data_IF_969623755695
#
_entry.id   IF_969623755695
#
_cell.length_a   1.000
_cell.length_b   1.000
_cell.length_c   1.000
_cell.angle_alpha   90.00
_cell.angle_beta   90.00
_cell.angle_gamma   90.00
#
_symmetry.space_group_name_H-M   'P 1'
#
loop_
_entity.id
_entity.type
_entity.pdbx_description
1 polymer ?
#
# COMPACT_ATOMS: atom_id res chain seq x y z
N UNK A 1 -19.31 -1.52 37.05
CA UNK A 1 -18.73 -1.10 38.54
C UNK A 1 -19.91 -1.80 39.46
N UNK A 2 -20.68 -0.19 39.38
CA UNK A 2 -21.95 0.10 40.56
C UNK A 2 -22.68 -1.45 40.15
N UNK A 3 -23.12 -1.88 39.05
CA UNK A 3 -23.59 -3.06 39.13
C UNK A 3 -23.44 -4.51 39.51
N UNK A 4 -22.39 -4.23 40.03
CA UNK A 4 -21.48 -5.76 40.82
C UNK A 4 -21.93 -6.05 41.93
N UNK A 5 -22.78 -6.93 42.22
CA UNK A 5 -23.55 -7.43 43.35
C UNK A 5 -22.51 -7.88 44.74
N UNK A 6 -21.17 -8.17 44.35
CA UNK A 6 -20.23 -8.69 45.20
C UNK A 6 -19.50 -7.12 45.97
N UNK A 7 -19.64 -5.99 45.49
CA UNK A 7 -18.97 -4.91 46.06
C UNK A 7 -20.29 -4.34 46.77
N UNK A 8 -19.69 -4.02 48.31
CA UNK A 8 -20.20 -3.56 49.57
C UNK A 8 -20.47 -1.80 48.92
N UNK A 9 -21.90 -1.42 49.43
CA UNK A 9 -22.31 0.07 48.67
C UNK A 9 -21.39 1.12 49.47
N UNK A 10 -20.14 1.02 50.36
CA UNK A 10 -19.33 1.70 50.38
C UNK A 10 -18.14 1.44 49.89
N UNK A 11 -17.66 0.80 48.89
CA UNK A 11 -16.61 0.43 48.73
C UNK A 11 -16.03 1.64 47.91
N UNK A 12 -14.60 1.83 47.75
CA UNK A 12 -14.15 3.02 47.72
C UNK A 12 -13.99 2.77 46.05
N UNK A 13 -13.91 1.60 45.24
CA UNK A 13 -14.23 1.70 43.85
C UNK A 13 -15.14 2.21 43.03
N UNK A 14 -16.70 1.82 44.31
CA UNK A 14 -18.09 2.52 43.47
C UNK A 14 -17.71 4.08 43.13
N UNK A 15 -18.23 4.79 42.14
CA UNK A 15 -18.64 6.08 41.57
C UNK A 15 -20.06 6.63 42.49
N UNK A 16 -20.62 7.51 43.17
CA UNK A 16 -21.50 7.93 43.56
C UNK A 16 -22.36 8.27 42.43
N UNK A 17 -23.25 8.26 42.78
CA UNK A 17 -24.16 9.26 41.89
C UNK A 17 -24.32 9.99 41.50
N UNK A 18 -24.21 10.86 42.41
CA UNK A 18 -23.44 12.50 42.03
C UNK A 18 -22.48 12.42 41.23
N UNK A 19 -21.27 11.70 41.52
CA UNK A 19 -19.86 11.44 40.42
C UNK A 19 -20.56 11.23 38.89
N UNK A 20 -21.67 10.15 38.91
CA UNK A 20 -21.70 9.50 37.79
C UNK A 20 -22.94 10.75 36.92
N UNK A 21 -23.43 11.65 37.96
CA UNK A 21 -24.49 12.42 37.02
C UNK A 21 -23.90 13.40 36.72
N UNK A 22 -22.57 13.96 37.02
CA UNK A 22 -21.75 15.14 37.36
C UNK A 22 -20.85 14.37 35.35
N UNK A 23 -20.12 13.51 35.46
CA UNK A 23 -19.72 13.13 34.56
C UNK A 23 -20.69 12.94 33.05
N UNK A 24 -21.80 12.61 33.41
CA UNK A 24 -22.91 12.62 32.61
C UNK A 24 -23.17 13.95 31.57
N UNK A 25 -22.85 15.17 32.71
CA UNK A 25 -23.06 16.24 32.43
C UNK A 25 -22.59 17.21 32.13
N UNK A 26 -20.68 16.74 32.62
CA UNK A 26 -19.53 16.99 31.95
C UNK A 26 -19.74 17.85 30.50
N UNK A 27 -18.46 18.53 30.02
CA UNK A 27 -18.26 18.91 29.05
C UNK A 27 -17.13 18.91 28.14
N UNK A 28 -16.46 17.00 28.36
CA UNK A 28 -15.25 16.67 27.99
C UNK A 28 -13.95 17.36 29.21
N UNK A 29 -13.51 18.81 28.79
CA UNK A 29 -12.61 19.61 29.17
C UNK A 29 -12.59 19.97 30.64
N UNK A 30 -13.38 19.38 30.89
CA UNK A 30 -13.61 20.36 32.94
C UNK A 30 -13.81 21.56 33.15
N UNK A 31 -14.39 22.52 31.86
CA UNK A 31 -14.30 23.59 32.39
C UNK A 31 -15.34 24.41 32.94
N UNK A 32 -16.88 22.96 33.69
CA UNK A 32 -17.60 23.38 33.63
C UNK A 32 -17.66 23.10 35.28
N UNK A 33 -16.09 22.54 35.67
CA UNK A 33 -16.27 22.22 37.12
C UNK A 33 -16.89 20.66 37.33
N UNK A 34 -17.46 19.93 36.78
CA UNK A 34 -17.92 18.68 37.02
C UNK A 34 -16.92 17.42 35.90
N UNK A 35 -16.14 17.51 35.87
CA UNK A 35 -15.62 16.14 35.72
C UNK A 35 -14.87 16.26 34.12
N UNK A 36 -14.05 15.62 33.36
CA UNK A 36 -14.20 15.01 32.15
C UNK A 36 -15.18 14.23 32.04
N UNK A 37 -15.20 14.18 30.46
CA UNK A 37 -16.07 13.63 29.66
C UNK A 37 -15.74 13.12 28.24
N UNK A 38 -14.64 12.43 28.22
CA UNK A 38 -14.38 12.73 26.38
C UNK A 38 -15.11 11.65 25.79
N UNK A 39 -15.53 11.80 24.65
CA UNK A 39 -15.54 11.22 23.57
C UNK A 39 -14.65 11.31 22.64
N UNK A 40 -13.10 10.34 22.97
CA UNK A 40 -12.16 9.58 22.22
C UNK A 40 -12.22 9.48 21.03
N UNK A 41 -13.12 8.89 20.08
CA UNK A 41 -13.12 8.60 18.70
C UNK A 41 -13.91 10.63 18.22
N UNK A 42 -14.71 11.35 18.89
CA UNK A 42 -14.44 12.53 18.63
C UNK A 42 -13.26 13.35 18.67
N UNK A 43 -12.72 12.73 19.50
CA UNK A 43 -11.10 14.00 19.92
C UNK A 43 -10.07 13.65 18.35
N UNK A 44 -10.03 12.21 18.52
CA UNK A 44 -8.90 12.08 17.79
C UNK A 44 -9.14 11.75 15.88
N UNK A 45 -10.89 11.44 15.61
CA UNK A 45 -10.87 11.24 14.10
C UNK A 45 -12.15 12.93 13.57
N UNK A 46 -11.51 13.11 12.35
CA UNK A 46 -12.02 13.50 11.15
C UNK A 46 -12.01 13.61 10.00
N UNK A 47 -13.08 14.03 9.25
CA UNK A 47 -13.13 13.40 8.06
C UNK A 47 -12.48 14.00 7.36
N UNK A 48 -11.83 13.41 6.37
CA UNK A 48 -10.72 13.46 4.78
C UNK A 48 -11.11 14.02 3.99
N UNK A 49 -10.47 14.94 3.29
CA UNK A 49 -10.58 15.28 2.13
C UNK A 49 -9.92 14.27 1.05
N UNK A 50 -10.61 14.16 0.11
CA UNK A 50 -9.98 13.22 -1.03
C UNK A 50 -9.85 14.48 -2.50
N UNK A 51 -8.33 14.53 -3.06
CA UNK A 51 -8.50 15.47 -4.11
C UNK A 51 -8.05 14.44 -5.08
N UNK A 52 -8.38 14.46 -6.78
CA UNK A 52 -8.34 13.37 -7.36
C UNK A 52 -8.28 14.30 -8.81
N UNK A 53 -7.08 14.68 -9.20
CA UNK A 53 -6.81 15.58 -10.39
C UNK A 53 -6.11 14.71 -11.40
N UNK A 54 -7.04 14.92 -12.86
CA UNK A 54 -6.11 14.13 -14.22
C UNK A 54 -6.31 15.20 -15.33
N UNK A 55 -5.14 15.25 -16.05
CA UNK A 55 -5.26 15.47 -17.29
C UNK A 55 -4.82 14.78 -18.16
N UNK A 56 -5.27 14.49 -19.51
CA UNK A 56 -4.96 13.49 -20.48
C UNK A 56 -5.16 14.75 -21.84
N UNK A 57 -3.53 14.38 -22.59
CA UNK A 57 -3.97 14.84 -24.00
C UNK A 57 -3.64 13.60 -24.66
N UNK A 58 -4.67 13.58 -25.74
CA UNK A 58 -4.04 12.57 -26.97
C UNK A 58 -4.50 13.55 -28.61
N UNK A 59 -3.23 12.77 -29.07
CA UNK A 59 -3.61 13.75 -31.03
C UNK A 59 -2.53 13.04 -31.53
N UNK A 60 -2.08 13.19 -32.95
CA UNK A 60 -1.93 12.79 -33.96
C UNK A 60 -2.06 12.58 -35.03
N UNK A 61 -1.76 11.79 -36.16
CA UNK A 61 -1.72 12.39 -37.51
C UNK A 61 -1.72 10.79 -37.95
N UNK A 62 -2.05 10.76 -39.47
CA UNK A 62 -2.08 9.20 -40.14
C UNK A 62 -0.99 8.38 -39.92
N UNK A 63 0.31 9.09 -39.11
CA UNK A 63 1.63 8.29 -39.60
C UNK A 63 2.22 8.23 -37.51
N UNK A 64 1.31 9.18 -36.80
CA UNK A 64 1.69 9.41 -34.83
C UNK A 64 1.04 9.48 -34.82
N UNK A 65 0.76 8.75 -33.22
CA UNK A 65 -0.52 9.27 -32.18
C UNK A 65 -0.03 9.18 -31.10
N UNK A 66 -0.15 9.48 -30.43
CA UNK A 66 0.19 9.83 -28.95
C UNK A 66 -0.77 10.15 -27.58
N UNK A 67 -0.94 9.78 -26.68
CA UNK A 67 -1.31 9.96 -25.42
C UNK A 67 -0.29 9.96 -24.45
N UNK A 68 -0.82 11.37 -23.42
CA UNK A 68 0.17 12.01 -22.11
C UNK A 68 -1.04 12.10 -21.06
N UNK A 69 -0.45 11.76 -19.89
CA UNK A 69 -1.38 11.60 -19.01
C UNK A 69 -0.44 12.17 -17.79
N UNK A 70 -1.08 12.98 -16.90
CA UNK A 70 -0.73 13.34 -15.49
C UNK A 70 -2.01 13.20 -14.61
N UNK A 71 -1.52 12.75 -13.50
CA UNK A 71 -2.34 12.54 -12.74
C UNK A 71 -2.04 12.94 -11.22
N UNK A 72 -2.69 13.78 -10.28
CA UNK A 72 -2.33 14.25 -8.61
C UNK A 72 -3.88 13.73 -8.00
N UNK A 73 -3.19 12.77 -6.93
CA UNK A 73 -4.27 12.52 -6.14
C UNK A 73 -3.54 12.65 -4.59
N UNK A 74 -4.24 13.38 -3.72
CA UNK A 74 -4.02 13.48 -2.49
C UNK A 74 -5.20 12.83 -1.61
N UNK A 75 -5.08 11.92 -0.57
CA UNK A 75 -5.95 11.67 0.44
C UNK A 75 -5.69 12.28 1.66
N UNK A 76 -6.27 13.63 2.41
CA UNK A 76 -5.61 14.27 3.65
C UNK A 76 -6.06 13.03 4.57
N UNK A 77 -5.26 13.38 5.47
CA UNK A 77 -5.27 12.62 7.04
C UNK A 77 -6.81 12.48 7.75
N UNK A 78 -7.16 11.89 8.76
CA UNK A 78 -8.27 11.61 9.41
C UNK A 78 -8.10 11.37 10.49
N UNK A 79 -6.66 11.93 11.11
CA UNK A 79 -6.58 12.26 12.48
C UNK A 79 -6.64 13.51 13.11
N UNK A 80 -6.87 14.26 13.69
CA UNK A 80 -6.90 15.36 14.82
C UNK A 80 -5.42 15.44 15.51
N UNK A 81 -5.15 16.81 15.36
CA UNK A 81 -4.31 17.24 16.50
C UNK A 81 -3.01 16.24 15.78
N UNK A 82 -3.04 15.94 14.82
CA UNK A 82 -1.41 16.22 14.44
C UNK A 82 -0.87 16.92 13.37
N UNK A 83 0.07 17.06 13.71
CA UNK A 83 1.29 18.06 13.35
C UNK A 83 1.32 17.15 11.54
N UNK A 84 1.92 18.51 10.58
CA UNK A 84 2.23 18.42 9.40
C UNK A 84 3.42 17.15 9.30
N UNK A 85 3.92 16.68 10.15
CA UNK A 85 4.75 15.71 9.95
C UNK A 85 4.13 14.06 10.28
N UNK A 86 3.57 13.77 10.90
CA UNK A 86 2.78 12.84 11.39
C UNK A 86 1.42 13.13 10.77
N UNK A 87 0.44 13.74 10.12
CA UNK A 87 -0.57 13.74 9.66
C UNK A 87 -1.08 12.20 8.39
N UNK A 88 -1.78 11.56 8.75
CA UNK A 88 -1.71 10.44 8.01
C UNK A 88 -2.63 10.88 6.52
N UNK A 89 -1.45 10.74 5.28
CA UNK A 89 -1.67 11.34 4.06
C UNK A 89 -1.13 10.57 3.17
N UNK A 90 -1.70 10.31 2.09
CA UNK A 90 -1.50 9.71 1.27
C UNK A 90 -1.71 10.42 -0.47
N UNK A 91 -0.20 10.38 -1.04
CA UNK A 91 -0.05 11.40 -2.17
C UNK A 91 -0.05 10.50 -3.23
N UNK A 92 -0.22 10.88 -4.37
CA UNK A 92 0.10 9.50 -5.60
C UNK A 92 -0.04 10.74 -7.09
N UNK A 93 1.58 10.51 -7.52
CA UNK A 93 1.83 11.37 -8.78
C UNK A 93 1.47 10.23 -10.00
N UNK A 94 1.13 10.09 -10.82
CA UNK A 94 1.30 9.43 -11.83
C UNK A 94 1.17 10.20 -13.22
N UNK A 95 1.97 9.34 -14.10
CA UNK A 95 2.59 10.24 -15.45
C UNK A 95 2.82 8.80 -16.64
N UNK A 96 2.05 9.00 -17.57
CA UNK A 96 1.89 7.82 -18.40
C UNK A 96 1.72 8.77 -19.76
N UNK A 97 3.36 8.01 -20.88
CA UNK A 97 3.48 8.43 -22.35
C UNK A 97 3.35 7.53 -23.51
N UNK A 98 2.48 7.42 -23.91
CA UNK A 98 2.42 6.10 -24.98
C UNK A 98 2.50 7.22 -26.60
N UNK A 99 3.63 6.72 -27.24
CA UNK A 99 3.13 7.18 -28.27
C UNK A 99 3.60 5.85 -29.79
N UNK A 100 2.90 6.11 -30.46
CA UNK A 100 2.83 5.00 -31.97
C UNK A 100 3.32 5.65 -33.24
N UNK A 101 4.22 5.38 -34.01
CA UNK A 101 4.56 6.08 -34.72
C UNK A 101 5.02 5.05 -36.26
N UNK A 102 4.51 5.15 -37.10
CA UNK A 102 4.10 4.49 -38.42
C UNK A 102 5.43 5.34 -39.29
N UNK A 103 6.63 4.49 -38.89
CA UNK A 103 8.00 5.53 -39.40
C UNK A 103 8.03 5.11 -41.00
N UNK A 104 7.53 4.07 -41.34
CA UNK A 104 6.89 3.58 -43.04
C UNK A 104 5.92 3.39 -43.18
N UNK A 105 5.60 2.78 -44.19
CA UNK A 105 4.10 1.53 -44.63
C UNK A 105 4.40 0.68 -43.79
N UNK A 106 5.64 0.42 -43.42
CA UNK A 106 5.83 -1.17 -43.15
C UNK A 106 6.72 -1.11 -41.22
N UNK A 107 7.09 -0.39 -41.27
CA UNK A 107 7.69 -0.14 -39.73
C UNK A 107 6.79 0.29 -39.02
N UNK A 108 6.50 -0.24 -38.10
CA UNK A 108 5.91 0.90 -36.53
C UNK A 108 6.98 0.76 -35.38
N UNK A 109 6.78 1.89 -34.53
CA UNK A 109 7.38 2.15 -33.53
C UNK A 109 6.80 2.50 -32.33
N UNK A 110 6.29 1.57 -31.58
CA UNK A 110 5.59 1.98 -30.29
C UNK A 110 6.43 2.10 -28.79
N UNK A 111 6.13 3.28 -28.38
CA UNK A 111 7.37 3.51 -27.00
C UNK A 111 6.42 4.07 -25.77
N UNK A 112 5.74 3.30 -25.03
CA UNK A 112 5.23 3.53 -23.21
C UNK A 112 6.05 3.67 -22.56
N UNK A 113 5.71 4.64 -21.87
CA UNK A 113 6.47 5.02 -20.05
C UNK A 113 5.23 5.35 -19.51
N UNK A 114 6.15 4.92 -17.94
CA UNK A 114 4.96 5.27 -16.77
C UNK A 114 6.25 5.12 -15.94
N UNK A 115 5.74 6.24 -15.01
CA UNK A 115 6.03 6.67 -14.07
C UNK A 115 4.86 7.13 -12.64
N UNK A 116 5.38 6.02 -11.19
CA UNK A 116 4.56 6.51 -10.36
C UNK A 116 5.63 6.85 -8.92
N UNK A 117 5.01 7.84 -8.44
CA UNK A 117 5.49 8.14 -7.13
C UNK A 117 4.36 8.14 -5.95
N UNK A 118 4.47 7.82 -4.70
CA UNK A 118 3.35 7.24 -3.67
C UNK A 118 3.94 7.57 -2.28
N UNK A 119 3.47 8.38 -1.71
CA UNK A 119 3.82 9.24 -0.37
C UNK A 119 2.71 8.29 0.67
N UNK A 120 3.31 8.00 1.59
CA UNK A 120 2.37 7.93 2.74
C UNK A 120 3.41 8.84 4.00
N UNK A 121 2.44 9.38 4.39
CA UNK A 121 2.56 9.75 5.82
C UNK A 121 1.71 9.59 7.12
N UNK A 122 1.94 8.94 7.99
CA UNK A 122 1.60 8.55 9.01
C UNK A 122 2.52 8.56 10.52
N UNK A 123 1.44 8.33 11.90
CA UNK A 123 2.09 8.79 13.13
C UNK A 123 3.18 7.63 13.42
N UNK A 124 3.81 7.85 14.05
CA UNK A 124 4.47 7.17 14.91
C UNK A 124 4.34 5.90 15.33
N UNK A 125 2.50 6.13 16.13
CA UNK A 125 1.65 5.35 16.56
C UNK A 125 0.98 4.77 15.83
N UNK A 126 0.74 3.24 15.76
CA UNK A 126 0.18 2.54 14.75
C UNK A 126 -1.30 3.04 14.47
N UNK A 127 -2.15 2.77 13.59
CA UNK A 127 -3.66 2.89 13.64
C UNK A 127 -4.28 1.95 15.10
N UNK A 128 -4.09 0.72 14.90
CA UNK A 128 -4.53 -0.37 16.19
C UNK A 128 -4.14 0.27 17.57
N UNK A 129 -2.78 0.72 17.63
CA UNK A 129 -3.06 2.03 18.94
C UNK A 129 -3.97 2.89 19.14
N UNK A 130 -3.99 3.61 18.37
CA UNK A 130 -4.81 4.91 18.25
C UNK A 130 -6.27 4.53 18.50
N UNK A 131 -6.89 3.40 17.64
CA UNK A 131 -8.28 2.94 17.66
C UNK A 131 -8.20 2.11 19.11
N UNK A 132 -7.34 1.31 19.89
CA UNK A 132 -7.37 0.48 20.84
C UNK A 132 -7.55 1.94 21.59
N UNK A 133 -6.93 2.39 22.01
CA UNK A 133 -6.92 4.39 22.98
C UNK A 133 -8.62 4.32 23.07
N UNK A 134 -8.82 4.61 22.19
CA UNK A 134 -10.18 5.34 21.58
C UNK A 134 -10.99 4.14 22.31
N UNK A 135 -11.06 3.24 22.36
CA UNK A 135 -12.25 2.01 22.86
C UNK A 135 -12.00 1.74 24.63
N UNK A 136 -10.52 2.35 24.55
CA UNK A 136 -10.46 1.71 26.22
C UNK A 136 -10.37 2.64 27.05
N UNK A 137 -9.59 4.45 26.86
CA UNK A 137 -9.72 4.78 27.79
C UNK A 137 -10.86 5.38 28.23
N UNK A 138 -10.81 5.30 29.56
CA UNK A 138 -12.28 5.82 30.06
C UNK A 138 -12.68 7.37 29.96
N UNK A 139 -14.10 7.71 29.74
CA UNK A 139 -13.64 9.28 29.09
C UNK A 139 -13.84 10.03 30.39
N UNK A 140 -13.60 9.89 31.67
CA UNK A 140 -13.71 10.72 33.01
C UNK A 140 -12.00 10.86 32.99
N UNK A 141 -11.18 10.24 32.65
CA UNK A 141 -9.11 10.72 32.22
C UNK A 141 -9.53 11.96 32.16
N UNK A 142 -8.21 12.60 32.29
CA UNK A 142 -7.79 13.94 31.31
C UNK A 142 -7.17 13.80 30.08
N UNK A 143 -7.22 14.28 29.12
CA UNK A 143 -6.73 14.32 28.21
C UNK A 143 -5.17 15.09 28.07
N UNK A 144 -5.21 15.96 29.14
CA UNK A 144 -4.73 17.26 29.07
C UNK A 144 -4.64 17.54 30.63
N UNK A 145 -3.35 18.09 31.40
CA UNK A 145 -3.38 18.89 32.50
C UNK A 145 -3.02 19.93 32.21
N UNK A 146 -3.29 21.23 33.30
CA UNK A 146 -3.39 22.51 33.11
C UNK A 146 -1.56 22.60 33.80
N UNK A 147 -0.87 23.51 33.25
CA UNK A 147 0.35 24.14 33.67
C UNK A 147 0.31 24.17 35.46
N UNK A 148 0.75 23.44 36.24
CA UNK A 148 0.98 24.07 37.60
C UNK A 148 1.81 25.23 37.93
N UNK A 149 2.80 25.96 36.58
CA UNK A 149 3.50 27.05 37.03
C UNK A 149 4.71 26.49 37.48
N UNK A 150 5.28 25.47 37.55
CA UNK A 150 5.98 24.89 37.74
C UNK A 150 7.65 25.28 36.38
N UNK A 151 8.85 25.69 36.36
CA UNK A 151 9.88 25.26 35.87
C UNK A 151 10.13 24.56 35.50
N UNK A 152 10.05 22.93 35.61
CA UNK A 152 10.43 21.41 35.52
C UNK A 152 9.44 20.97 34.26
N UNK A 153 8.53 21.60 33.82
CA UNK A 153 7.70 20.87 32.95
C UNK A 153 7.31 22.49 32.09
N UNK A 154 8.14 23.21 31.91
CA UNK A 154 7.86 24.56 31.25
C UNK A 154 8.27 23.87 29.32
N UNK A 155 8.94 23.12 29.23
CA UNK A 155 9.46 22.58 28.17
C UNK A 155 8.61 21.89 27.49
N UNK A 156 7.91 20.53 28.31
CA UNK A 156 6.62 19.61 27.54
C UNK A 156 5.60 20.89 27.81
N UNK A 157 5.15 21.85 28.08
CA UNK A 157 3.73 22.57 28.10
C UNK A 157 4.26 23.37 27.08
N UNK A 158 5.44 24.47 26.68
CA UNK A 158 4.69 24.63 25.34
C UNK A 158 5.28 24.03 24.52
N UNK A 159 6.01 23.05 24.27
CA UNK A 159 5.82 21.76 23.12
C UNK A 159 4.09 21.40 23.17
N UNK A 160 3.48 21.38 24.08
CA UNK A 160 1.85 20.65 23.72
C UNK A 160 1.13 21.58 23.76
N UNK A 161 1.43 23.33 23.36
CA UNK A 161 0.61 24.00 23.22
C UNK A 161 0.28 24.58 24.49
N UNK A 162 0.30 24.60 25.70
CA UNK A 162 -0.01 25.34 26.78
C UNK A 162 -0.27 24.46 28.08
N UNK A 163 -0.61 22.71 27.44
CA UNK A 163 -0.67 21.71 28.48
C UNK A 163 0.15 21.05 28.97
N UNK A 164 0.15 19.85 29.91
CA UNK A 164 0.82 18.58 30.21
C UNK A 164 0.30 17.62 29.70
N UNK A 165 0.72 16.28 29.13
CA UNK A 165 0.23 15.17 28.60
C UNK A 165 -0.33 13.92 29.72
N UNK A 166 -1.48 13.96 29.97
CA UNK A 166 -2.07 12.83 31.18
C UNK A 166 -1.52 11.44 30.72
N UNK A 167 -1.09 10.81 31.71
CA UNK A 167 -0.93 9.25 32.08
C UNK A 167 -1.11 8.83 33.43
N UNK A 168 -1.73 7.74 33.61
CA UNK A 168 -1.78 6.86 34.94
C UNK A 168 -0.91 5.59 34.73
N UNK A 169 -0.80 4.66 35.72
CA UNK A 169 0.16 3.50 35.82
C UNK A 169 -1.00 2.63 34.78
N UNK A 170 -2.46 2.72 34.70
CA UNK A 170 -3.05 1.43 34.17
C UNK A 170 -3.24 2.05 32.51
N UNK A 171 -3.41 3.68 32.71
CA UNK A 171 -3.74 4.35 31.47
C UNK A 171 -2.33 4.73 30.92
N UNK A 172 -1.16 4.24 30.35
CA UNK A 172 0.25 4.96 30.32
C UNK A 172 0.48 5.37 28.50
N UNK A 173 -0.48 5.52 27.79
CA UNK A 173 -0.36 6.44 26.54
C UNK A 173 -1.44 7.26 26.35
N UNK A 174 -1.10 8.63 26.25
CA UNK A 174 -1.84 9.62 26.06
C UNK A 174 -1.97 9.88 24.02
N UNK A 175 -3.73 10.04 24.44
CA UNK A 175 -4.31 9.94 22.93
C UNK A 175 -3.48 11.07 22.08
N UNK A 176 -3.77 12.42 22.90
CA UNK A 176 -2.85 13.70 22.04
C UNK A 176 -1.15 13.30 21.92
N UNK A 177 -0.67 12.49 22.75
CA UNK A 177 0.67 12.00 22.41
C UNK A 177 1.02 11.08 21.45
N UNK A 178 -0.05 10.28 21.47
CA UNK A 178 -0.19 9.37 20.09
C UNK A 178 0.07 9.78 18.87
N UNK A 179 -0.99 10.84 18.58
CA UNK A 179 -1.43 11.44 17.63
C UNK A 179 -0.12 12.83 17.56
N UNK A 180 0.38 13.25 17.72
CA UNK A 180 1.37 14.24 18.29
C UNK A 180 2.82 14.27 18.61
N UNK A 181 3.08 13.54 19.53
CA UNK A 181 4.27 13.47 19.80
C UNK A 181 5.18 11.85 19.63
N UNK A 182 4.43 10.77 18.90
CA UNK A 182 4.59 9.80 18.52
C UNK A 182 5.65 9.30 17.65
N UNK A 183 5.79 10.73 16.85
CA UNK A 183 6.86 10.45 15.35
C UNK A 183 6.01 10.57 14.49
N UNK A 184 6.93 10.33 13.85
CA UNK A 184 5.99 10.15 12.14
C UNK A 184 6.71 8.77 11.26
N UNK A 185 6.17 8.61 10.69
CA UNK A 185 6.79 7.65 9.62
C UNK A 185 6.49 7.73 8.29
N UNK A 186 7.58 8.35 7.09
CA UNK A 186 7.49 8.83 5.50
C UNK A 186 8.04 7.59 4.87
N UNK A 187 6.86 6.77 4.15
CA UNK A 187 6.70 6.25 3.13
C UNK A 187 6.70 6.36 2.12
N UNK A 188 8.47 6.30 0.99
CA UNK A 188 7.83 6.99 -1.00
C UNK A 188 8.35 5.45 -1.12
N UNK A 189 7.19 5.51 -2.61
CA UNK A 189 7.33 4.65 -3.47
C UNK A 189 7.60 5.01 -4.99
N UNK A 190 8.58 4.61 -5.19
CA UNK A 190 8.67 4.65 -7.04
C UNK A 190 8.62 3.57 -7.76
N UNK A 191 7.75 3.70 -9.15
CA UNK A 191 7.94 3.11 -10.21
C UNK A 191 8.15 3.34 -11.20
N UNK A 192 8.78 3.28 -11.97
CA UNK A 192 9.17 3.11 -13.79
C UNK A 192 9.04 1.96 -14.51
N UNK A 193 8.33 2.31 -15.43
CA UNK A 193 7.94 1.64 -16.08
C UNK A 193 8.40 1.97 -17.81
N UNK A 194 9.17 1.26 -18.81
CA UNK A 194 9.15 1.40 -20.11
C UNK A 194 9.35 0.22 -21.09
N UNK A 195 8.64 0.46 -22.32
CA UNK A 195 8.77 -0.66 -23.11
C UNK A 195 8.85 0.82 -24.31
N UNK A 196 10.15 -0.03 -24.87
CA UNK A 196 10.01 -0.12 -26.82
C UNK A 196 10.13 -1.14 -27.29
N UNK A 197 9.32 -1.43 -28.62
CA UNK A 197 9.01 -1.90 -29.64
C UNK A 197 8.65 -1.22 -31.07
N UNK A 198 9.48 -2.29 -31.96
CA UNK A 198 9.39 -2.11 -33.12
C UNK A 198 9.05 -3.14 -34.26
N UNK A 199 7.60 -3.01 -34.81
CA UNK A 199 7.25 -4.29 -35.62
C UNK A 199 7.51 -3.64 -37.34
N UNK A 200 7.93 -4.84 -38.27
CA UNK A 200 7.87 -4.50 -39.41
C UNK A 200 7.09 -5.91 -40.21
N UNK A 201 6.46 -5.24 -41.32
CA UNK A 201 5.53 -6.04 -41.96
C UNK A 201 6.66 -6.61 -43.03
N UNK A 202 6.78 -7.55 -43.43
CA UNK A 202 7.58 -8.63 -44.26
C UNK A 202 6.92 -9.50 -45.26
N UNK A 203 5.48 -8.48 -45.78
CA UNK A 203 4.85 -9.29 -47.11
C UNK A 203 5.87 -8.96 -48.19
N UNK A 204 6.78 -8.36 -48.24
CA UNK A 204 7.70 -8.49 -49.72
C UNK A 204 8.21 -9.57 -49.74
N UNK A 205 8.30 -10.57 -48.61
CA UNK A 205 9.17 -11.58 -48.65
C UNK A 205 8.20 -12.56 -48.85
N UNK A 206 6.58 -13.07 -47.43
CA UNK A 206 5.65 -13.14 -48.50
C UNK A 206 4.62 -12.51 -47.27
N UNK A 207 3.07 -13.07 -47.94
CA UNK A 207 2.42 -11.89 -47.57
C UNK A 207 1.80 -12.74 -46.50
N UNK A 208 1.06 -11.64 -45.48
CA UNK A 208 0.95 -11.94 -43.91
C UNK A 208 1.85 -12.61 -42.77
N UNK A 209 2.84 -12.20 -43.47
CA UNK A 209 4.52 -12.27 -42.58
C UNK A 209 5.03 -10.63 -41.83
N UNK A 210 5.02 -10.79 -40.77
CA UNK A 210 5.77 -9.74 -39.86
C UNK A 210 6.61 -10.19 -38.70
N UNK A 211 7.32 -9.32 -38.57
CA UNK A 211 8.15 -9.35 -37.25
C UNK A 211 8.05 -8.46 -36.12
N UNK A 212 8.05 -8.66 -34.86
CA UNK A 212 8.08 -7.73 -33.83
C UNK A 212 9.28 -7.64 -33.05
N UNK A 213 9.91 -6.73 -32.14
CA UNK A 213 11.18 -7.00 -31.31
C UNK A 213 10.67 -5.83 -30.19
N UNK A 214 10.12 -6.48 -28.61
CA UNK A 214 10.43 -5.42 -27.66
C UNK A 214 10.79 -5.61 -26.58
N UNK A 215 11.95 -4.44 -26.04
CA UNK A 215 12.62 -4.79 -24.66
C UNK A 215 11.39 -3.63 -24.06
N UNK A 216 11.25 -4.05 -22.58
CA UNK A 216 11.05 -3.47 -21.25
C UNK A 216 11.71 -3.23 -20.11
N UNK A 217 11.77 -2.65 -19.83
CA UNK A 217 12.36 -2.31 -17.84
C UNK A 217 11.05 -1.76 -17.10
N UNK A 218 11.17 -2.63 -16.05
CA UNK A 218 10.37 -2.29 -14.72
C UNK A 218 11.17 -2.02 -14.00
N UNK A 219 10.86 -1.02 -12.80
CA UNK A 219 11.61 -0.98 -11.73
C UNK A 219 10.73 -0.28 -10.33
N UNK A 220 11.01 -0.93 -9.36
CA UNK A 220 10.62 -0.30 -7.92
C UNK A 220 11.61 -0.46 -7.18
N UNK A 221 11.48 0.92 -6.16
CA UNK A 221 12.30 1.45 -5.26
C UNK A 221 11.21 1.65 -4.07
N UNK A 222 11.53 1.32 -2.65
CA UNK A 222 10.85 2.17 -1.93
C UNK A 222 11.63 2.37 -0.86
N UNK A 223 11.63 3.55 -0.19
CA UNK A 223 12.55 4.02 1.01
C UNK A 223 11.14 4.53 2.63
N UNK A 224 11.75 4.24 3.22
CA UNK A 224 11.03 4.43 4.68
C UNK A 224 11.92 5.38 5.78
N UNK A 225 11.52 6.58 5.60
CA UNK A 225 11.80 7.65 6.92
C UNK A 225 11.45 7.56 7.77
N UNK A 226 11.28 6.53 8.79
CA UNK A 226 11.12 6.49 10.67
C UNK A 226 11.49 7.53 11.78
N UNK A 227 10.89 8.54 12.04
CA UNK A 227 11.19 9.56 12.87
C UNK A 227 10.58 9.34 13.77
N UNK A 228 10.76 8.06 14.95
CA UNK A 228 10.11 7.11 15.79
C UNK A 228 10.53 7.80 17.33
N UNK A 229 9.69 8.13 18.51
CA UNK A 229 10.53 8.21 19.97
C UNK A 229 9.98 6.59 20.55
N UNK A 230 11.11 6.83 20.84
CA UNK A 230 11.21 5.06 21.26
C UNK A 230 10.87 5.24 22.69
N UNK A 231 9.59 3.97 22.76
CA UNK A 231 9.32 3.17 24.22
C UNK A 231 10.05 3.52 25.06
N UNK A 232 10.11 3.57 26.54
CA UNK A 232 11.11 3.38 27.58
C UNK A 232 10.62 2.38 28.62
N UNK A 233 11.46 1.56 29.26
CA UNK A 233 10.55 0.78 30.06
C UNK A 233 11.33 0.97 31.52
N UNK A 234 10.61 0.85 32.62
CA UNK A 234 10.78 0.82 33.94
C UNK A 234 10.62 0.03 34.96
N UNK A 235 11.33 -1.00 35.31
CA UNK A 235 10.59 -2.60 35.68
C UNK A 235 10.18 -3.18 34.30
N UNK A 236 8.86 -3.67 34.89
CA UNK A 236 8.19 -4.35 33.88
C UNK A 236 6.98 -3.85 33.13
N UNK A 237 7.10 -2.17 33.10
CA UNK A 237 6.03 -1.46 32.23
C UNK A 237 6.31 -0.49 31.74
N UNK A 238 6.17 -0.51 30.26
CA UNK A 238 6.57 0.39 29.09
C UNK A 238 5.59 1.40 28.72
N UNK A 239 6.08 2.94 28.99
CA UNK A 239 5.65 3.86 28.86
C UNK A 239 6.24 4.35 27.64
N UNK A 240 5.43 5.32 26.59
CA UNK A 240 5.79 6.37 25.91
C UNK A 240 6.74 7.34 25.92
N UNK A 241 7.88 7.19 24.82
CA UNK A 241 8.82 8.39 24.43
C UNK A 241 8.87 9.73 25.12
N UNK A 242 7.53 9.80 24.76
CA UNK A 242 7.18 11.55 25.07
C UNK A 242 6.60 11.38 26.30
N UNK A 243 7.09 12.71 27.20
CA UNK A 243 6.78 13.03 28.69
C UNK A 243 4.79 13.32 28.82
N UNK A 244 4.89 12.02 29.86
CA UNK A 244 3.96 11.67 30.46
C UNK A 244 3.53 12.70 32.10
N UNK A 245 2.18 12.83 32.42
CA UNK A 245 2.18 13.68 33.91
C UNK A 245 1.06 12.81 34.27
N UNK A 246 1.34 12.30 35.75
CA UNK A 246 -0.21 11.64 36.39
C UNK A 246 -0.20 12.51 37.84
N UNK A 247 -1.44 13.04 38.03
CA UNK A 247 -1.76 13.01 39.04
C UNK A 247 -1.77 12.09 40.63
N UNK A 248 -0.83 12.42 42.06
CA UNK A 248 -0.66 11.52 42.84
C UNK A 248 -2.36 11.02 43.37
N UNK A 249 -2.92 9.54 43.33
CA UNK A 249 -4.58 9.40 43.87
C UNK A 249 -4.67 10.18 45.11
N UNK A 250 -3.76 10.52 45.76
CA UNK A 250 -3.90 11.75 46.95
C UNK A 250 -4.81 12.93 47.12
N UNK A 251 -4.02 13.75 45.37
CA UNK A 251 -4.09 14.81 45.49
C UNK A 251 -5.61 15.07 44.35
N UNK A 252 -6.17 16.63 44.91
CA UNK A 252 -6.97 17.21 43.67
C UNK A 252 -6.12 17.88 42.80
N UNK A 253 -7.21 18.45 41.77
CA UNK A 253 -5.88 18.96 40.81
C UNK A 253 -5.40 20.59 41.48
N UNK A 254 -6.20 20.98 42.37
CA UNK A 254 -6.26 22.20 42.77
C UNK A 254 -4.75 21.80 44.15
N UNK A 255 -5.04 21.14 44.37
CA UNK A 255 -3.61 20.93 45.27
C UNK A 255 -2.46 20.30 44.71
N UNK A 256 -2.77 19.83 43.44
CA UNK A 256 -1.56 19.23 42.20
C UNK A 256 -1.14 20.59 42.10
N UNK A 257 -1.49 21.49 41.62
CA UNK A 257 -1.14 23.02 40.73
C UNK A 257 -0.39 23.63 41.82
N UNK A 258 -0.11 23.52 43.32
CA UNK A 258 0.20 24.22 44.36
C UNK A 258 1.89 23.35 45.36
N UNK A 259 1.98 21.86 44.50
CA UNK A 259 2.47 21.27 45.43
C UNK A 259 3.53 20.67 44.08
N UNK A 260 4.88 20.88 44.15
CA UNK A 260 5.75 20.66 43.85
C UNK A 260 6.22 19.11 43.67
N UNK A 261 6.24 18.69 45.10
CA UNK A 261 7.04 17.45 45.82
C UNK A 261 6.56 16.23 44.97
N UNK A 262 5.11 16.08 44.44
CA UNK A 262 4.59 14.68 43.78
C UNK A 262 4.48 15.00 42.28
N UNK A 263 5.57 15.00 41.62
CA UNK A 263 5.29 14.93 39.85
C UNK A 263 5.80 13.66 39.34
N UNK A 264 4.96 12.41 38.79
CA UNK A 264 5.48 11.46 38.27
C UNK A 264 5.04 12.26 36.71
N UNK A 265 6.88 11.87 35.92
CA UNK A 265 6.65 11.81 34.50
C UNK A 265 6.84 10.33 34.62
N UNK A 266 5.93 9.81 33.58
CA UNK A 266 6.58 8.35 33.04
C UNK A 266 6.19 7.36 33.82
N UNK A 267 5.55 7.48 34.78
CA UNK A 267 5.52 6.15 36.03
C UNK A 267 6.77 6.55 37.01
N UNK A 268 7.49 7.57 36.76
CA UNK A 268 8.48 7.78 38.07
C UNK A 268 8.38 8.88 38.91
N UNK A 269 8.73 9.43 39.98
CA UNK A 269 8.50 10.79 40.29
C UNK A 269 9.99 11.28 40.31
N UNK A 270 9.83 12.52 39.91
CA UNK A 270 10.92 13.51 39.39
C UNK A 270 10.55 14.45 40.27
N UNK A 271 12.56 15.17 40.30
CA UNK A 271 12.33 15.53 41.63
C UNK A 271 13.31 16.92 40.22
N UNK A 272 12.74 18.38 41.39
CA UNK A 272 12.41 19.41 39.99
C UNK A 272 14.32 19.73 39.13
N UNK A 273 15.20 18.80 39.86
CA UNK A 273 16.35 18.78 38.95
C UNK A 273 16.66 17.81 38.14
N UNK A 274 15.51 16.68 37.61
CA UNK A 274 15.42 15.77 37.10
C UNK A 274 14.83 16.42 35.40
N UNK A 275 15.45 16.72 34.40
CA UNK A 275 14.99 17.15 33.48
C UNK A 275 15.34 15.28 32.65
N UNK A 276 14.48 14.71 32.65
CA UNK A 276 14.27 13.64 31.22
C UNK A 276 14.31 14.42 30.24
N UNK A 277 15.34 14.81 29.15
CA UNK A 277 14.87 15.10 28.10
C UNK A 277 14.74 13.67 27.16
N UNK A 278 13.36 13.61 27.18
CA UNK A 278 12.21 12.83 26.24
C UNK A 278 13.27 13.52 24.33
N UNK A 279 12.96 12.73 23.79
CA UNK A 279 13.53 12.75 22.62
C UNK A 279 14.94 12.50 21.53
N UNK A 280 14.99 11.57 22.41
CA UNK A 280 16.18 10.73 21.58
C UNK A 280 15.18 10.24 20.21
N UNK A 281 14.61 11.06 19.24
CA UNK A 281 13.95 10.77 18.20
C UNK A 281 15.14 10.39 17.38
N UNK A 282 14.53 9.01 17.50
CA UNK A 282 15.67 7.70 16.70
C UNK A 282 15.35 8.05 15.14
N UNK A 283 16.21 8.76 14.53
CA UNK A 283 15.97 8.96 12.82
C UNK A 283 16.43 7.17 12.43
N UNK A 284 15.41 6.58 11.87
CA UNK A 284 16.40 5.22 10.72
C UNK A 284 15.79 5.31 9.44
N UNK A 285 16.49 5.29 8.59
CA UNK A 285 16.48 5.12 6.96
C UNK A 285 16.17 3.93 6.42
N UNK A 286 14.87 3.17 6.01
CA UNK A 286 15.39 1.76 5.41
C UNK A 286 14.59 1.65 4.44
N UNK A 287 15.39 1.18 3.25
CA UNK A 287 15.05 1.09 2.06
C UNK A 287 14.65 -0.21 2.20
N UNK A 288 13.68 -0.79 1.19
CA UNK A 288 13.55 -2.12 0.82
C UNK A 288 14.01 -2.25 -0.36
N UNK A 289 14.08 -3.93 -0.44
CA UNK A 289 15.22 -3.93 -1.67
C UNK A 289 14.62 -3.50 -3.05
N UNK A 290 15.40 -2.65 -3.78
CA UNK A 290 15.68 -2.24 -5.38
C UNK A 290 14.64 -3.59 -5.97
N UNK A 291 13.73 -3.75 -6.68
CA UNK A 291 13.29 -4.45 -8.27
C UNK A 291 13.46 -3.89 -9.35
N UNK A 292 14.47 -4.54 -10.02
CA UNK A 292 14.37 -4.33 -11.48
C UNK A 292 14.05 -5.53 -12.67
N UNK A 293 13.20 -5.53 -13.23
CA UNK A 293 12.93 -6.61 -14.13
C UNK A 293 13.41 -5.97 -15.73
N UNK A 294 14.09 -6.11 -16.42
CA UNK A 294 14.21 -6.25 -18.13
C UNK A 294 13.35 -7.66 -18.61
N UNK A 295 12.89 -7.28 -19.77
CA UNK A 295 12.73 -8.07 -20.61
C UNK A 295 12.69 -8.01 -21.81
N UNK A 296 13.09 -8.77 -22.71
CA UNK A 296 13.22 -8.47 -23.93
C UNK A 296 12.30 -9.98 -24.75
N UNK A 297 11.81 -9.05 -25.83
CA UNK A 297 10.55 -10.08 -26.54
C UNK A 297 11.14 -10.17 -27.96
N UNK A 298 11.36 -10.98 -29.47
CA UNK A 298 10.88 -11.32 -30.25
C UNK A 298 10.20 -11.93 -30.94
N UNK A 299 9.56 -12.11 -31.94
CA UNK A 299 8.28 -12.07 -32.48
C UNK A 299 8.28 -12.58 -33.99
N UNK A 300 7.76 -13.86 -34.38
CA UNK A 300 8.03 -13.86 -36.00
C UNK A 300 6.44 -14.60 -35.95
N UNK A 301 5.70 -13.59 -37.09
CA UNK A 301 3.96 -14.03 -36.68
C UNK A 301 3.62 -13.91 -38.43
N UNK A 302 3.13 -15.32 -38.73
CA UNK A 302 2.31 -15.26 -40.15
C UNK A 302 1.05 -15.51 -39.91
N UNK A 303 0.41 -14.45 -40.90
CA UNK A 303 -0.98 -15.28 -40.91
C UNK A 303 -1.61 -15.36 -42.32
N UNK A 304 -1.92 -15.76 -43.29
CA UNK A 304 -2.65 -16.10 -44.41
C UNK A 304 -3.99 -17.15 -44.59
N UNK A 305 -5.03 -16.83 -45.82
CA UNK A 305 -5.83 -17.12 -45.75
C UNK A 305 -5.70 -17.36 -47.26
N UNK A 306 -6.13 -18.68 -47.51
CA UNK A 306 -6.18 -19.64 -48.89
C UNK A 306 -7.09 -20.24 -49.02
N UNK A 307 -8.05 -19.08 -50.21
CA UNK A 307 -9.59 -19.76 -50.25
C UNK A 307 -10.51 -20.34 -48.60
N UNK A 308 -10.15 -21.24 -48.82
CA UNK A 308 -11.38 -21.65 -47.17
C UNK A 308 -10.53 -22.50 -46.26
N UNK A 309 -9.23 -21.85 -46.34
CA UNK A 309 -8.31 -22.29 -45.11
C UNK A 309 -7.38 -21.20 -44.98
N UNK A 310 -7.36 -20.95 -43.45
CA UNK A 310 -6.79 -19.67 -42.68
C UNK A 310 -6.02 -20.56 -41.75
N UNK A 311 -4.07 -20.29 -42.22
CA UNK A 311 -3.56 -20.84 -41.19
C UNK A 311 -3.05 -19.37 -40.92
N UNK A 312 -2.44 -19.45 -39.69
CA UNK A 312 -1.21 -18.78 -38.39
C UNK A 312 -0.39 -19.60 -37.81
N UNK A 313 0.97 -18.83 -38.11
CA UNK A 313 1.93 -19.24 -36.92
C UNK A 313 2.38 -18.42 -36.43
N UNK A 314 3.49 -18.47 -35.06
CA UNK A 314 3.88 -17.65 -34.00
C UNK A 314 5.26 -18.46 -34.06
N UNK A 315 6.10 -17.67 -33.91
CA UNK A 315 7.16 -17.84 -33.04
C UNK A 315 7.87 -16.96 -32.32
N UNK A 316 8.13 -16.86 -30.35
CA UNK A 316 8.31 -15.98 -30.00
C UNK A 316 10.03 -16.38 -29.45
N UNK A 317 10.74 -15.99 -29.16
CA UNK A 317 11.41 -15.81 -28.15
C UNK A 317 11.47 -14.84 -27.27
N UNK A 318 11.79 -15.25 -25.74
CA UNK A 318 11.58 -14.23 -24.97
C UNK A 318 12.55 -14.63 -23.73
N UNK A 319 13.08 -13.54 -22.85
CA UNK A 319 14.44 -13.26 -22.14
C UNK A 319 13.75 -12.37 -20.72
N UNK A 320 13.82 -12.77 -20.09
CA UNK A 320 13.27 -12.12 -18.95
C UNK A 320 14.85 -12.13 -17.55
N UNK A 321 15.08 -10.85 -16.94
CA UNK A 321 16.22 -10.87 -15.91
C UNK A 321 15.39 -10.12 -14.83
N UNK A 322 15.34 -10.51 -13.72
CA UNK A 322 14.78 -10.25 -12.78
C UNK A 322 16.12 -9.82 -11.51
N UNK A 323 15.86 -9.18 -11.23
CA UNK A 323 16.95 -8.59 -10.01
C UNK A 323 16.40 -7.57 -8.81
N UNK A 324 16.63 -8.34 -7.79
CA UNK A 324 15.82 -7.41 -6.16
C UNK A 324 16.99 -7.64 -5.31
N UNK A 325 16.65 -6.42 -4.79
CA UNK A 325 18.18 -6.36 -3.77
C UNK A 325 19.13 -6.73 -4.45
N UNK A 326 20.30 -7.48 -3.46
CA UNK A 326 21.55 -8.14 -3.42
C UNK A 326 21.24 -9.56 -3.98
N UNK A 327 20.27 -10.13 -4.44
CA UNK A 327 19.91 -11.65 -4.42
C UNK A 327 20.66 -11.77 -5.60
N UNK A 328 20.63 -12.81 -6.47
CA UNK A 328 21.10 -13.21 -7.37
C UNK A 328 20.32 -12.98 -8.19
N UNK A 329 19.90 -12.71 -9.78
CA UNK A 329 19.80 -11.91 -10.60
C UNK A 329 18.46 -13.61 -11.20
N UNK A 330 17.56 -13.94 -10.81
CA UNK A 330 16.47 -14.61 -11.52
C UNK A 330 16.34 -14.56 -12.60
N UNK A 331 17.11 -15.59 -13.46
CA UNK A 331 16.41 -15.21 -15.31
C UNK A 331 16.19 -16.67 -15.87
N UNK A 332 14.68 -16.02 -16.76
CA UNK A 332 14.39 -17.10 -17.59
C UNK A 332 14.20 -16.77 -18.91
N UNK A 333 14.35 -17.47 -19.60
CA UNK A 333 14.15 -17.37 -21.24
C UNK A 333 13.43 -18.78 -21.87
N UNK A 334 12.89 -18.22 -23.31
CA UNK A 334 12.45 -19.58 -23.84
C UNK A 334 12.07 -19.27 -25.72
N UNK A 335 12.02 -20.26 -25.95
CA UNK A 335 11.21 -20.17 -27.28
C UNK A 335 9.84 -20.64 -27.12
N UNK A 336 8.84 -20.34 -27.83
CA UNK A 336 7.66 -20.64 -27.98
C UNK A 336 6.63 -20.64 -29.01
N UNK A 337 6.44 -21.42 -29.88
CA UNK A 337 5.61 -22.03 -31.16
C UNK A 337 4.32 -21.89 -31.16
N UNK A 338 3.64 -21.71 -32.14
CA UNK A 338 2.08 -21.32 -32.04
C UNK A 338 1.61 -21.97 -33.36
N UNK A 339 1.20 -22.74 -33.73
CA UNK A 339 0.46 -22.97 -35.50
C UNK A 339 -1.38 -22.91 -35.10
N UNK A 340 -1.48 -22.58 -35.79
CA UNK A 340 -3.70 -22.92 -35.99
C UNK A 340 -3.68 -22.99 -37.26
N UNK A 341 -4.84 -24.24 -37.69
CA UNK A 341 -5.54 -24.35 -39.32
C UNK A 341 -6.74 -24.11 -38.99
N UNK A 342 -7.51 -23.61 -39.72
CA UNK A 342 -8.97 -23.71 -39.84
C UNK A 342 -9.25 -24.15 -41.53
N UNK A 343 -10.30 -25.03 -41.20
CA UNK A 343 -11.61 -25.30 -42.42
C UNK A 343 -12.96 -24.67 -42.49
N UNK A 344 -12.85 -23.43 -43.53
CA UNK A 344 -14.16 -23.03 -43.45
C UNK A 344 -14.54 -22.71 -41.92
N UNK A 345 -13.49 -22.23 -41.51
CA UNK A 345 -14.14 -22.25 -39.52
C UNK A 345 -14.92 -22.81 -39.29
N UNK A 346 -15.00 -24.76 -39.69
CA UNK A 346 -15.70 -25.50 -39.18
C UNK A 346 -14.79 -26.52 -38.21
N UNK A 347 -13.70 -26.78 -38.70
CA UNK A 347 -12.76 -27.68 -38.48
C UNK A 347 -11.45 -26.57 -38.05
N UNK A 348 -11.10 -26.69 -36.76
CA UNK A 348 -9.95 -25.92 -36.39
C UNK A 348 -8.83 -27.11 -35.20
N UNK A 349 -7.78 -26.35 -36.10
CA UNK A 349 -6.50 -27.38 -35.45
C UNK A 349 -5.88 -26.21 -34.42
N UNK A 350 -5.04 -26.21 -33.70
CA UNK A 350 -4.27 -25.57 -32.70
C UNK A 350 -2.72 -26.34 -32.04
N UNK A 351 -1.66 -26.23 -32.44
CA UNK A 351 -0.52 -26.71 -31.90
C UNK A 351 0.43 -26.20 -31.18
N UNK A 352 0.90 -26.22 -29.75
CA UNK A 352 1.41 -25.24 -29.27
C UNK A 352 2.98 -26.16 -28.68
N UNK A 353 4.07 -25.90 -28.90
CA UNK A 353 5.13 -25.90 -27.69
C UNK A 353 5.90 -24.83 -27.46
N UNK A 354 6.27 -25.05 -25.88
CA UNK A 354 7.50 -24.43 -25.41
C UNK A 354 8.66 -24.96 -24.82
N UNK A 355 9.68 -24.48 -25.39
CA UNK A 355 10.71 -24.59 -24.53
C UNK A 355 11.25 -23.31 -23.96
N UNK A 356 11.22 -24.03 -22.95
CA UNK A 356 11.52 -22.94 -21.63
C UNK A 356 12.82 -23.31 -20.68
N UNK A 357 13.35 -22.26 -20.29
CA UNK A 357 14.58 -22.42 -19.49
C UNK A 357 14.81 -21.45 -18.17
N UNK A 358 14.90 -21.96 -16.96
CA UNK A 358 14.64 -21.28 -15.51
C UNK A 358 16.16 -21.85 -15.08
N UNK A 359 17.14 -20.63 -14.47
CA UNK A 359 18.40 -20.60 -13.26
C UNK A 359 17.96 -21.31 -12.30
N UNK A 360 16.61 -21.78 -12.08
CA UNK A 360 16.60 -22.51 -10.95
C UNK A 360 17.12 -23.69 -11.04
N UNK A 361 17.13 -24.32 -12.15
CA UNK A 361 17.58 -25.67 -12.34
C UNK A 361 19.23 -25.97 -12.55
N UNK A 362 19.56 -26.59 -12.47
CA UNK A 362 21.27 -27.04 -12.20
C UNK A 362 21.64 -27.26 -14.32
N UNK A 363 22.71 -26.91 -14.54
CA UNK A 363 23.48 -26.62 -15.68
C UNK A 363 22.95 -28.26 -16.06
N UNK A 364 22.60 -28.77 -17.56
CA UNK A 364 22.08 -29.41 -18.72
C UNK A 364 20.69 -30.10 -17.71
N UNK A 365 19.62 -29.23 -17.02
CA UNK A 365 18.72 -29.55 -16.81
C UNK A 365 18.00 -28.52 -16.56
N UNK A 366 18.33 -26.95 -17.06
CA UNK A 366 18.05 -26.30 -17.01
C UNK A 366 16.15 -25.75 -18.48
N UNK A 367 16.72 -26.52 -19.32
CA UNK A 367 15.09 -26.41 -20.13
C UNK A 367 14.51 -27.64 -20.70
N UNK A 368 13.39 -27.47 -20.73
CA UNK A 368 11.83 -28.45 -21.08
C UNK A 368 11.10 -27.99 -21.79
N UNK A 369 10.60 -29.01 -22.51
CA UNK A 369 9.64 -29.17 -23.87
C UNK A 369 8.22 -29.43 -22.97
N UNK A 370 7.17 -28.63 -23.73
CA UNK A 370 5.95 -28.25 -22.95
C UNK A 370 5.30 -28.43 -24.66
N UNK A 371 4.43 -29.43 -25.26
CA UNK A 371 4.03 -29.55 -26.23
C UNK A 371 2.68 -29.52 -25.66
N UNK A 372 1.69 -28.98 -26.27
CA UNK A 372 0.16 -28.75 -26.37
C UNK A 372 -0.60 -29.14 -27.46
N UNK A 373 -1.45 -29.78 -28.36
CA UNK A 373 -2.57 -29.42 -28.83
C UNK A 373 -4.13 -29.45 -28.28
N UNK A 374 -4.67 -28.91 -29.61
CA UNK A 374 -6.21 -28.73 -29.16
C UNK A 374 -6.86 -29.32 -30.95
N UNK A 375 -8.03 -29.73 -30.83
CA UNK A 375 -8.93 -29.52 -32.30
C UNK A 375 -10.15 -28.88 -31.76
N UNK A 376 -10.88 -28.36 -32.38
CA UNK A 376 -12.02 -27.68 -32.37
C UNK A 376 -13.06 -28.37 -34.03
N UNK A 377 -14.20 -28.23 -33.51
CA UNK A 377 -15.35 -28.71 -34.39
C UNK A 377 -16.37 -27.90 -34.48
N UNK A 378 -16.77 -27.05 -35.36
CA UNK A 378 -18.26 -25.79 -35.54
C UNK A 378 -19.11 -26.85 -35.90
N UNK A 379 -20.14 -27.73 -35.08
CA UNK A 379 -21.01 -28.64 -35.31
C UNK A 379 -22.33 -27.71 -35.93
N UNK A 380 -22.45 -26.60 -34.83
CA UNK A 380 -23.60 -25.46 -36.13
C UNK A 380 -23.66 -25.10 -37.38
N UNK A 381 -22.22 -25.14 -38.08
CA UNK A 381 -21.85 -24.65 -39.23
C UNK A 381 -21.97 -26.14 -40.40
N UNK A 382 -22.56 -26.94 -39.57
CA UNK A 382 -22.32 -27.89 -40.29
C UNK A 382 -24.02 -28.37 -41.13
N UNK A 383 -24.20 -28.98 -42.65
CA UNK A 383 -25.24 -28.73 -43.01
C UNK A 383 -26.25 -29.54 -42.69
N UNK A 384 -26.40 -30.26 -41.74
CA UNK A 384 -27.30 -31.12 -40.89
C UNK A 384 -27.82 -30.12 -39.92
N UNK A 385 -26.79 -29.28 -39.65
CA UNK A 385 -27.67 -28.40 -38.37
C UNK A 385 -28.80 -27.13 -38.97
N UNK A 386 -28.44 -26.62 -39.79
CA UNK A 386 -28.97 -25.64 -40.72
C UNK A 386 -30.59 -25.32 -40.32
N UNK A 387 -31.10 -26.55 -40.22
CA UNK A 387 -32.27 -26.95 -39.98
C UNK A 387 -32.95 -26.60 -38.46
N UNK A 388 -31.87 -26.68 -37.64
CA UNK A 388 -31.81 -26.78 -35.65
C UNK A 388 -31.83 -25.39 -36.18
N UNK A 389 -33.58 -24.39 -35.48
CA UNK A 389 -33.19 -23.48 -35.23
C UNK A 389 -33.02 -22.66 -33.94
N UNK A 390 -33.08 -23.59 -33.24
CA UNK A 390 -33.05 -23.01 -31.63
C UNK A 390 -31.72 -23.59 -31.07
N UNK A 391 -30.48 -23.82 -31.83
CA UNK A 391 -28.89 -23.66 -31.93
C UNK A 391 -28.15 -22.46 -32.72
N UNK A 392 -28.30 -21.56 -32.07
CA UNK A 392 -27.56 -20.55 -32.66
C UNK A 392 -26.05 -20.54 -33.13
N UNK A 393 -25.20 -21.24 -32.03
CA UNK A 393 -24.03 -21.58 -31.88
C UNK A 393 -23.60 -23.03 -30.96
N UNK A 394 -23.18 -23.82 -31.73
CA UNK A 394 -22.53 -25.17 -30.80
C UNK A 394 -21.14 -26.04 -31.69
N UNK A 395 -19.96 -25.74 -30.82
CA UNK A 395 -19.02 -26.31 -30.72
C UNK A 395 -18.20 -27.32 -29.89
N UNK A 396 -17.39 -28.02 -30.38
CA UNK A 396 -16.69 -28.94 -29.65
C UNK A 396 -15.39 -28.92 -29.40
N UNK A 397 -14.75 -28.89 -28.22
CA UNK A 397 -13.15 -28.65 -28.38
C UNK A 397 -12.91 -29.51 -27.57
N UNK A 398 -11.70 -30.29 -27.92
CA UNK A 398 -11.05 -31.03 -26.76
C UNK A 398 -9.26 -30.43 -26.80
N UNK A 399 -8.69 -30.94 -26.16
CA UNK A 399 -7.14 -30.18 -25.82
C UNK A 399 -6.14 -31.03 -24.53
N UNK A 400 -5.28 -31.19 -25.24
CA UNK A 400 -4.30 -31.89 -24.27
C UNK A 400 -2.92 -31.55 -24.32
N UNK A 401 -2.33 -31.03 -23.43
CA UNK A 401 -0.93 -30.47 -22.97
C UNK A 401 0.05 -30.58 -21.98
N UNK A 402 0.95 -30.96 -21.77
CA UNK A 402 2.22 -30.71 -20.94
C UNK A 402 2.57 -28.83 -20.42
N UNK A 403 2.50 -29.30 -19.29
CA UNK A 403 3.30 -28.10 -18.48
C UNK A 403 4.21 -28.12 -17.68
N UNK A 404 5.21 -27.08 -17.49
CA UNK A 404 5.99 -26.97 -16.20
C UNK A 404 6.05 -26.25 -15.06
N UNK A 405 6.62 -26.35 -14.04
CA UNK A 405 6.71 -25.53 -13.26
C UNK A 405 8.04 -25.35 -12.53
N UNK A 406 8.48 -24.38 -12.52
CA UNK A 406 10.46 -23.82 -11.92
C UNK A 406 10.24 -23.09 -10.22
N UNK A 407 9.27 -23.39 -9.89
CA UNK A 407 9.05 -22.58 -8.49
C UNK A 407 8.89 -23.70 -7.95
N UNK A 408 10.32 -24.22 -6.80
CA UNK A 408 10.93 -25.39 -5.89
C UNK A 408 10.41 -24.72 -5.01
N UNK A 409 9.43 -25.21 -4.15
CA UNK A 409 9.27 -24.75 -2.66
C UNK A 409 10.46 -25.22 -1.40
#
# INVERSE_FOLDING_TARGET
LNDNPSLAADSPSLFTQTAIDNYRRAKGDNSDGLGYNWDYFDYAFQPSVLQDYSLSVRGGTDRARYFILGSYYKQGGNYKHSNSDNANNFLRYNFRANVDVDATKRLKISVDLGARVTEYTYPGATAANIISLANTQPPYLPIVLPNNGNEVNQGDFEENGGYLLYADNDYRYNMLGQLSRSGFSKRTRRYLQGSFKLSHDLDFITEGLSIAAQFSYDTFNQHTINNSVPTHSTGNLTYPGYSTWMLPEEYSIDEWKNNSAYWIQNGSYVTANQRTTDDAQGNSLSHANPEGTSRFQARLDYARKFGDHNVTAMVLYYMQNKIVGKEVPYRYMGFSGRATYDYKNKYLFEFNIGYNGSENFARGHRFGVFPAGSIGWVVSQEEFMKNVRWIDHLKLRASYGLVGNDQIC
#
